data_IF_457867958925
#
_entry.id   IF_457867958925
#
_cell.length_a   1.000
_cell.length_b   1.000
_cell.length_c   1.000
_cell.angle_alpha   90.00
_cell.angle_beta   90.00
_cell.angle_gamma   90.00
#
_symmetry.space_group_name_H-M   'P 1'
#
loop_
_entity.id
_entity.type
_entity.pdbx_description
1 polymer ?
#
# COMPACT_ATOMS: atom_id res chain seq x y z
N UNK A 1 -0.23 19.97 8.52
CA UNK A 1 1.02 20.12 7.92
C UNK A 1 0.63 19.00 7.04
N UNK A 2 1.21 19.01 5.67
CA UNK A 2 1.90 17.61 4.91
C UNK A 2 2.79 16.79 5.84
N UNK A 3 2.67 15.65 6.23
CA UNK A 3 3.18 14.52 6.77
C UNK A 3 3.71 13.84 5.52
N UNK A 4 3.43 13.17 4.44
CA UNK A 4 4.52 12.72 3.51
C UNK A 4 3.27 12.72 2.13
N UNK A 5 4.63 13.68 0.68
CA UNK A 5 4.76 13.63 -0.25
C UNK A 5 5.13 12.75 -1.00
N UNK A 6 4.58 12.81 -2.56
CA UNK A 6 5.12 11.71 -3.59
C UNK A 6 4.54 12.25 -5.05
N UNK A 7 5.22 11.86 -6.15
CA UNK A 7 5.12 12.00 -7.31
C UNK A 7 5.63 10.61 -8.13
N UNK A 8 4.70 11.00 -9.65
CA UNK A 8 5.31 10.16 -10.35
C UNK A 8 6.74 10.58 -10.59
N UNK A 9 7.65 9.80 -11.60
CA UNK A 9 8.77 9.65 -12.37
C UNK A 9 9.18 10.64 -13.25
N UNK A 10 8.21 11.43 -13.86
CA UNK A 10 7.81 12.91 -14.57
C UNK A 10 7.57 13.74 -13.95
N UNK A 11 6.55 13.39 -12.63
CA UNK A 11 6.57 14.94 -12.04
C UNK A 11 5.28 15.06 -12.37
N UNK A 12 4.19 15.01 -12.98
CA UNK A 12 3.39 15.09 -13.70
C UNK A 12 2.23 15.25 -12.74
N UNK A 13 2.30 14.19 -12.42
CA UNK A 13 1.42 13.40 -10.94
C UNK A 13 1.84 13.47 -9.30
N UNK A 14 1.32 13.83 -8.53
CA UNK A 14 1.80 14.06 -6.96
C UNK A 14 0.94 13.79 -5.99
N UNK A 15 0.82 13.43 -5.24
CA UNK A 15 0.10 13.62 -3.62
C UNK A 15 0.83 13.70 -2.47
N UNK A 16 0.06 14.39 -1.55
CA UNK A 16 0.42 14.75 -0.32
C UNK A 16 -0.93 14.46 0.79
N UNK A 17 -0.11 13.74 1.86
CA UNK A 17 -1.29 12.93 2.57
C UNK A 17 -0.27 13.47 4.25
N UNK A 18 -1.99 14.16 5.03
CA UNK A 18 -1.48 14.89 6.21
C UNK A 18 -1.44 14.18 7.03
N UNK A 19 -1.50 12.53 7.00
CA UNK A 19 -1.84 11.67 8.28
C UNK A 19 -1.04 10.67 8.22
N UNK A 20 -0.45 9.63 9.15
CA UNK A 20 0.49 8.83 9.24
C UNK A 20 -0.47 7.28 8.19
N UNK A 21 0.33 6.82 7.75
CA UNK A 21 -0.40 5.19 6.56
C UNK A 21 -1.12 4.51 8.02
N UNK A 22 -2.81 3.86 7.47
CA UNK A 22 -3.29 3.19 8.38
C UNK A 22 -2.81 1.92 8.41
N UNK A 23 -1.98 1.36 7.20
CA UNK A 23 -1.06 0.27 7.09
C UNK A 23 0.02 0.20 6.15
N UNK A 24 0.97 -0.11 6.17
CA UNK A 24 2.03 -0.78 5.03
C UNK A 24 1.95 -1.75 4.78
N UNK A 25 1.91 -2.19 3.31
CA UNK A 25 2.02 -3.77 2.73
C UNK A 25 3.06 -4.55 1.88
N UNK A 26 3.59 -5.06 1.69
CA UNK A 26 3.73 -5.85 0.58
C UNK A 26 2.91 -7.16 0.01
N UNK A 27 2.21 -6.64 -1.04
CA UNK A 27 1.16 -7.47 -2.28
C UNK A 27 1.95 -8.42 -2.71
N UNK A 28 2.38 -9.86 -2.84
CA UNK A 28 2.24 -10.71 -3.95
C UNK A 28 1.15 -11.29 -5.09
N UNK A 29 0.18 -10.80 -4.71
CA UNK A 29 -0.86 -11.19 -5.84
C UNK A 29 -0.36 -10.68 -6.69
N UNK A 30 -1.16 -12.13 -7.99
CA UNK A 30 -0.53 -11.71 -9.49
C UNK A 30 -1.13 -10.30 -10.34
N UNK A 31 -1.14 -9.48 -9.52
CA UNK A 31 -2.33 -8.43 -10.36
C UNK A 31 -1.13 -7.42 -9.67
N UNK A 32 -0.56 -7.46 -8.75
CA UNK A 32 0.04 -6.56 -7.76
C UNK A 32 1.73 -7.03 -8.75
N UNK A 33 2.16 -8.52 -8.95
CA UNK A 33 2.96 -8.59 -10.04
C UNK A 33 3.37 -7.94 -11.00
N UNK A 34 2.06 -7.90 -11.65
CA UNK A 34 1.82 -7.80 -13.35
C UNK A 34 2.05 -6.04 -13.30
N UNK A 35 1.61 -5.92 -12.93
CA UNK A 35 1.28 -3.98 -12.18
C UNK A 35 2.36 -3.65 -11.57
N UNK A 36 3.37 -4.18 -11.06
CA UNK A 36 4.74 -3.40 -10.85
C UNK A 36 5.58 -3.53 -11.54
N UNK A 37 5.52 -4.77 -12.17
CA UNK A 37 6.95 -5.19 -12.69
C UNK A 37 7.88 -6.20 -11.93
N UNK A 38 7.49 -5.93 -10.53
CA UNK A 38 8.47 -6.90 -9.93
C UNK A 38 7.85 -8.31 -8.75
N UNK A 39 8.47 -8.47 -8.10
CA UNK A 39 7.68 -9.99 -7.05
C UNK A 39 6.81 -9.58 -6.50
N UNK A 40 7.03 -8.95 -5.79
CA UNK A 40 5.32 -7.95 -5.19
C UNK A 40 5.43 -6.44 -5.64
N UNK A 41 3.85 -5.97 -4.87
CA UNK A 41 3.96 -4.00 -4.38
C UNK A 41 4.15 -4.29 -2.86
N UNK A 42 4.70 -2.73 -2.84
CA UNK A 42 4.72 -2.24 -1.91
C UNK A 42 3.14 -1.12 -2.08
N UNK A 43 2.59 -0.88 -0.77
CA UNK A 43 1.74 0.11 -0.92
C UNK A 43 1.28 0.61 0.89
N UNK A 44 1.62 1.72 0.53
CA UNK A 44 1.33 2.52 1.59
C UNK A 44 -0.81 2.89 1.97
N UNK A 45 -1.42 2.47 2.87
CA UNK A 45 -2.50 2.94 2.67
C UNK A 45 -3.18 4.09 3.55
N UNK A 46 -3.81 5.07 3.07
CA UNK A 46 -4.07 6.60 3.92
C UNK A 46 -5.98 6.15 3.91
N UNK A 47 -6.37 6.90 4.98
CA UNK A 47 -7.46 7.58 4.18
C UNK A 47 -7.80 8.42 3.21
N UNK A 48 -8.80 8.31 2.84
CA UNK A 48 -8.62 8.75 1.36
C UNK A 48 -9.06 10.63 1.71
N UNK A 49 -9.54 10.94 3.00
CA UNK A 49 -9.72 12.29 2.87
C UNK A 49 -8.50 13.15 3.49
N UNK A 50 -7.64 12.10 4.00
CA UNK A 50 -6.27 12.68 4.29
C UNK A 50 -4.91 12.82 3.13
N UNK A 51 -5.61 12.75 1.53
CA UNK A 51 -4.90 12.32 0.78
C UNK A 51 -4.79 13.52 -0.15
N UNK A 52 -4.40 13.97 -0.86
CA UNK A 52 -4.79 14.97 -1.74
C UNK A 52 -3.99 14.57 -2.84
N UNK A 53 -4.38 14.42 -4.25
CA UNK A 53 -4.03 14.05 -5.57
C UNK A 53 -3.78 15.37 -6.25
N UNK A 54 -2.63 15.89 -7.04
CA UNK A 54 -2.73 16.93 -8.52
C UNK A 54 -1.65 16.23 -9.51
N UNK A 55 -2.42 16.79 -10.75
CA UNK A 55 -2.34 16.69 -12.19
C UNK A 55 -3.51 15.29 -12.15
N UNK A 56 -3.25 14.95 -13.42
CA UNK A 56 -4.53 14.05 -14.40
C UNK A 56 -3.84 12.15 -14.44
N UNK A 57 -4.94 11.77 -13.46
CA UNK A 57 -4.45 10.04 -13.83
C UNK A 57 -4.87 9.40 -14.43
N UNK A 58 -4.73 8.65 -15.17
CA UNK A 58 -5.28 7.41 -15.91
C UNK A 58 -5.82 6.28 -15.34
N UNK A 59 -6.85 5.07 -15.54
CA UNK A 59 -7.01 4.23 -14.35
C UNK A 59 -7.35 3.23 -14.95
N UNK A 60 -7.62 2.21 -14.55
CA UNK A 60 -7.64 0.74 -15.00
C UNK A 60 -8.51 -0.21 -13.42
N UNK A 61 -9.66 -0.66 -14.58
CA UNK A 61 -10.26 -1.35 -13.31
C UNK A 61 -10.76 -2.88 -13.35
N UNK A 62 -10.40 -3.23 -12.70
CA UNK A 62 -10.57 -4.76 -12.95
C UNK A 62 -11.31 -5.25 -11.47
N UNK A 63 -11.81 -6.61 -11.08
CA UNK A 63 -12.73 -7.27 -10.40
C UNK A 63 -11.35 -8.55 -9.80
N UNK A 64 -11.43 -7.94 -8.16
CA UNK A 64 -10.61 -8.63 -7.77
C UNK A 64 -11.00 -10.19 -7.03
N UNK A 65 -10.12 -10.65 -6.83
CA UNK A 65 -10.22 -12.06 -6.02
C UNK A 65 -11.30 -12.38 -5.02
N UNK A 66 -11.39 -11.52 -4.09
CA UNK A 66 -12.63 -11.60 -3.70
C UNK A 66 -14.52 -11.19 -4.05
N UNK A 67 -14.10 -10.35 -4.94
CA UNK A 67 -15.40 -9.31 -5.56
C UNK A 67 -14.67 -8.04 -5.21
N UNK A 68 -16.16 -7.43 -5.66
CA UNK A 68 -15.85 -6.35 -5.58
C UNK A 68 -14.52 -5.68 -7.04
N UNK A 69 -14.61 -4.52 -6.96
CA UNK A 69 -13.79 -3.62 -7.58
C UNK A 69 -12.27 -3.06 -7.43
N UNK A 70 -11.42 -3.52 -7.70
CA UNK A 70 -9.79 -2.47 -7.80
C UNK A 70 -9.73 -1.66 -8.90
N UNK A 71 -9.53 -0.25 -8.76
CA UNK A 71 -8.95 0.57 -9.20
C UNK A 71 -7.56 1.25 -9.72
N UNK A 72 -6.75 0.81 -9.94
CA UNK A 72 -5.01 1.36 -10.27
C UNK A 72 -5.26 2.57 -11.35
N UNK A 73 -4.50 3.47 -10.15
CA UNK A 73 -4.35 4.91 -11.09
C UNK A 73 -3.03 4.82 -11.43
N UNK A 74 -2.78 5.46 -12.24
CA UNK A 74 -1.39 5.78 -12.95
C UNK A 74 -1.32 7.58 -13.79
N UNK A 75 0.45 7.78 -13.61
CA UNK A 75 0.69 8.74 -14.76
C UNK A 75 0.06 8.52 -15.90
N UNK A 76 -0.43 8.98 -16.47
CA UNK A 76 -0.72 8.86 -18.61
C UNK A 76 0.80 9.55 -19.14
N UNK A 77 1.36 9.92 -19.00
CA UNK A 77 3.05 10.30 -19.48
C UNK A 77 3.50 9.46 -19.39
N UNK A 78 4.46 9.08 -17.86
CA UNK A 78 5.32 8.00 -18.20
C UNK A 78 4.79 6.56 -16.98
N UNK A 79 3.23 6.26 -16.95
CA UNK A 79 3.00 4.62 -16.73
C UNK A 79 3.49 4.57 -15.22
N UNK A 80 4.06 5.67 -14.73
CA UNK A 80 4.48 5.72 -13.24
C UNK A 80 3.05 5.60 -12.34
N UNK A 81 3.26 3.83 -11.51
CA UNK A 81 1.52 3.84 -11.07
C UNK A 81 2.10 4.36 -9.68
N UNK A 82 0.43 5.14 -9.20
CA UNK A 82 0.16 6.47 -8.14
C UNK A 82 -0.34 6.05 -7.08
N UNK A 83 -1.50 5.17 -7.32
CA UNK A 83 -2.63 5.02 -6.60
C UNK A 83 -3.70 3.55 -6.71
N UNK A 84 -4.11 3.06 -5.92
CA UNK A 84 -5.03 1.66 -5.80
C UNK A 84 -5.56 1.69 -5.01
N UNK A 85 -7.03 1.75 -5.41
CA UNK A 85 -8.41 1.64 -4.63
C UNK A 85 -9.36 0.38 -4.55
N UNK A 86 -10.03 -0.39 -3.31
CA UNK A 86 -11.01 -1.26 -3.44
C UNK A 86 -12.49 -0.84 -3.17
N UNK A 87 -13.24 -0.91 -3.84
CA UNK A 87 -14.97 -0.90 -3.49
C UNK A 87 -15.07 -1.45 -2.04
N UNK A 88 -14.40 -2.39 -1.70
CA UNK A 88 -14.73 -3.14 -0.12
C UNK A 88 -14.01 -2.70 0.97
N UNK A 89 -13.00 -1.74 0.41
CA UNK A 89 -11.94 -0.87 1.47
C UNK A 89 -11.95 0.95 1.17
N UNK A 90 -13.30 1.23 1.16
CA UNK A 90 -14.11 2.52 1.20
C UNK A 90 -13.72 3.45 2.01
N UNK A 91 -12.90 4.71 1.80
CA UNK A 91 -12.50 5.36 2.53
C UNK A 91 -10.71 5.08 3.04
N UNK A 92 -10.51 4.65 2.26
CA UNK A 92 -8.52 4.51 2.20
C UNK A 92 -8.51 4.74 0.63
N UNK A 93 -7.33 5.22 0.16
CA UNK A 93 -6.44 4.90 -0.68
C UNK A 93 -5.40 4.10 -0.94
N UNK A 94 -4.82 3.51 -1.50
CA UNK A 94 -3.19 2.92 -1.02
C UNK A 94 -2.61 3.29 -2.51
N UNK A 95 -1.18 4.15 -1.74
CA UNK A 95 -0.12 4.66 -2.68
C UNK A 95 1.11 3.81 -2.77
N UNK A 96 1.53 4.19 -4.20
CA UNK A 96 2.43 3.50 -4.14
C UNK A 96 3.88 3.56 -3.47
N UNK A 97 4.32 2.93 -2.36
CA UNK A 97 5.37 3.21 -1.65
C UNK A 97 6.69 3.92 -2.42
N UNK A 98 6.68 3.39 -3.39
CA UNK A 98 8.20 3.86 -4.00
C UNK A 98 7.71 5.28 -5.02
N UNK A 99 7.11 5.93 -4.85
CA UNK A 99 7.22 6.79 -5.12
C UNK A 99 6.62 8.49 -4.32
N UNK A 100 7.15 8.00 -3.04
CA UNK A 100 7.07 8.66 -1.59
C UNK A 100 8.33 9.28 -2.29
N UNK A 101 8.76 10.52 -1.96
CA UNK A 101 9.66 11.60 -1.65
C UNK A 101 10.65 11.12 -1.02
N UNK A 102 10.58 10.47 0.06
CA UNK A 102 11.10 9.74 1.29
C UNK A 102 10.76 7.93 1.03
N UNK A 103 11.13 7.06 0.33
CA UNK A 103 10.38 6.09 0.72
C UNK A 103 11.07 5.38 2.23
N UNK A 104 11.92 5.37 2.79
CA UNK A 104 11.96 5.19 4.19
C UNK A 104 11.12 5.58 5.35
N UNK A 105 10.79 6.66 4.74
CA UNK A 105 9.73 7.21 5.98
C UNK A 105 8.96 5.93 6.54
N UNK A 106 7.90 4.69 5.57
CA UNK A 106 7.50 3.95 5.91
C UNK A 106 7.95 2.38 6.17
N UNK A 107 6.94 1.82 6.99
CA UNK A 107 8.02 0.79 7.23
C UNK A 107 6.79 -0.47 7.07
N UNK A 108 7.05 -1.34 5.52
CA UNK A 108 5.85 -2.47 5.78
C UNK A 108 5.76 -3.39 6.44
N UNK A 109 4.82 -3.71 7.37
CA UNK A 109 4.56 -4.41 8.69
C UNK A 109 3.96 -6.22 7.92
N UNK A 110 3.58 -6.68 6.80
CA UNK A 110 3.52 -7.55 6.31
C UNK A 110 2.96 -7.87 5.04
N UNK A 111 3.31 -9.22 4.70
CA UNK A 111 3.34 -9.70 3.02
C UNK A 111 1.80 -10.42 2.95
N UNK A 112 0.96 -9.77 2.13
CA UNK A 112 -0.12 -10.53 1.67
C UNK A 112 0.11 -11.47 0.18
N UNK A 113 -0.74 -12.99 0.08
CA UNK A 113 -0.28 -13.68 -0.95
C UNK A 113 0.88 -14.33 -0.91
N UNK A 114 1.36 -14.71 -0.12
CA UNK A 114 2.75 -15.35 0.13
C UNK A 114 2.55 -16.59 -0.25
N UNK A 115 1.61 -17.31 -0.69
CA UNK A 115 1.45 -18.63 -1.76
C UNK A 115 1.93 -18.16 -3.03
N UNK A 116 2.22 -16.94 -3.28
CA UNK A 116 2.13 -16.73 -5.15
C UNK A 116 4.01 -16.01 -4.73
N UNK A 117 4.77 -16.27 -3.41
CA UNK A 117 5.99 -16.06 -3.36
C UNK A 117 6.88 -16.30 -4.61
N UNK A 118 7.85 -15.58 -4.84
CA UNK A 118 8.20 -15.99 -6.02
C UNK A 118 9.98 -15.92 -5.53
N UNK A 119 10.84 -17.04 -5.76
CA UNK A 119 12.05 -17.31 -5.11
C UNK A 119 12.84 -16.18 -5.56
N UNK A 120 12.82 -15.05 -6.25
CA UNK A 120 14.27 -14.44 -6.77
C UNK A 120 13.61 -12.96 -5.83
N UNK A 121 12.54 -12.94 -5.23
CA UNK A 121 12.42 -11.80 -4.44
C UNK A 121 12.22 -11.82 -3.24
N UNK A 122 13.27 -11.33 -2.20
CA UNK A 122 13.36 -11.16 -1.09
C UNK A 122 12.75 -10.47 -0.48
N UNK A 123 11.51 -10.65 0.97
CA UNK A 123 10.92 -9.64 1.66
C UNK A 123 11.71 -10.62 2.94
N UNK A 124 11.59 -9.31 4.10
CA UNK A 124 12.15 -9.46 5.31
C UNK A 124 11.06 -10.91 5.58
N UNK A 125 12.51 -11.85 6.65
CA UNK A 125 11.70 -12.85 7.25
C UNK A 125 11.06 -12.53 8.50
N UNK A 126 11.00 -11.49 9.09
CA UNK A 126 10.33 -11.22 10.34
C UNK A 126 8.76 -10.39 9.94
N UNK A 127 8.23 -10.18 8.52
CA UNK A 127 6.80 -9.80 8.27
C UNK A 127 6.31 -10.74 8.73
N UNK A 128 4.88 -10.51 9.35
CA UNK A 128 3.86 -11.33 9.06
C UNK A 128 3.26 -11.47 7.73
N UNK A 129 2.86 -12.71 7.58
CA UNK A 129 2.51 -13.41 6.22
C UNK A 129 1.53 -13.84 6.22
N UNK A 130 0.57 -13.75 5.25
CA UNK A 130 -0.95 -14.53 4.81
C UNK A 130 -1.03 -14.96 3.27
N UNK A 131 -1.11 -16.20 3.51
CA UNK A 131 -0.83 -16.91 2.10
C UNK A 131 -2.03 -16.36 1.24
N UNK A 132 -2.90 -15.38 1.50
CA UNK A 132 -3.89 -14.55 0.80
C UNK A 132 -4.76 -13.37 1.47
N UNK A 133 -5.49 -12.98 0.85
CA UNK A 133 -6.13 -11.81 2.20
C UNK A 133 -6.31 -12.79 3.68
N UNK A 134 -6.52 -11.70 4.58
CA UNK A 134 -6.98 -12.55 5.89
C UNK A 134 -8.40 -12.53 5.90
N UNK A 135 -8.67 -13.46 6.53
CA UNK A 135 -10.29 -13.83 6.71
C UNK A 135 -11.57 -12.90 6.99
N UNK A 136 -10.73 -11.79 7.83
CA UNK A 136 -11.48 -10.45 8.60
C UNK A 136 -11.38 -9.59 7.15
N UNK A 137 -12.99 -8.70 7.45
CA UNK A 137 -12.75 -7.30 7.18
C UNK A 137 -11.69 -6.64 7.18
N UNK A 138 -11.28 -5.83 5.77
CA UNK A 138 -10.26 -5.09 5.84
C UNK A 138 -9.88 -3.95 7.08
N UNK A 139 -11.14 -3.55 7.10
CA UNK A 139 -11.11 -2.43 8.63
C UNK A 139 -10.70 -3.07 9.91
N UNK A 140 -11.40 -4.43 10.30
CA UNK A 140 -11.21 -4.68 11.60
C UNK A 140 -9.64 -5.48 11.69
N UNK A 141 -8.97 -6.26 10.54
CA UNK A 141 -7.78 -6.10 10.35
C UNK A 141 -6.55 -4.90 10.77
N UNK A 142 -7.00 -3.72 9.81
CA UNK A 142 -5.98 -2.85 9.99
C UNK A 142 -5.97 -1.93 11.77
N UNK A 143 -7.75 -2.10 12.27
CA UNK A 143 -7.47 -1.73 13.48
C UNK A 143 -6.75 -2.58 14.21
N UNK A 144 -6.49 -3.80 14.17
CA UNK A 144 -5.70 -4.92 15.14
C UNK A 144 -4.62 -4.83 15.16
N UNK A 145 -4.27 -4.29 14.13
CA UNK A 145 -2.57 -4.01 14.06
C UNK A 145 -2.15 -2.53 14.52
N UNK A 146 -3.07 -1.80 14.55
CA UNK A 146 -2.78 -0.55 15.08
C UNK A 146 -2.20 -0.68 16.67
N UNK A 147 -3.60 -1.66 17.41
CA UNK A 147 -3.22 -2.03 19.04
C UNK A 147 -1.68 -3.23 18.51
N UNK A 148 -1.52 -4.18 18.10
CA UNK A 148 -0.58 -4.30 18.07
C UNK A 148 0.54 -3.88 17.89
N UNK A 149 0.49 -2.91 17.12
CA UNK A 149 2.47 -1.69 16.89
C UNK A 149 2.38 -1.25 18.26
N UNK A 150 1.14 -0.42 18.93
CA UNK A 150 1.21 0.27 19.65
C UNK A 150 1.69 -0.67 21.10
N UNK A 151 1.97 -1.73 21.14
CA UNK A 151 1.89 -2.21 21.97
C UNK A 151 3.50 -2.87 21.92
N UNK A 152 4.12 -3.21 20.70
CA UNK A 152 5.83 -3.01 20.91
C UNK A 152 6.34 -2.01 20.78
N UNK A 153 5.93 -0.61 20.85
CA UNK A 153 6.60 0.89 20.80
C UNK A 153 6.40 1.09 22.15
N UNK A 154 5.77 0.19 23.22
CA UNK A 154 5.53 0.87 24.70
C UNK A 154 6.46 -0.24 25.47
N UNK A 155 7.16 -1.15 24.46
CA UNK A 155 8.15 -2.06 25.50
C UNK A 155 9.82 -2.00 25.26
N UNK A 156 10.43 -1.22 24.87
CA UNK A 156 11.49 -0.91 25.21
C UNK A 156 12.01 0.96 25.60
N UNK A 157 12.00 0.66 26.92
CA UNK A 157 12.22 1.79 27.69
C UNK A 157 13.35 0.51 28.82
N UNK A 158 13.84 -0.51 28.39
CA UNK A 158 15.22 -0.81 29.54
C UNK A 158 16.19 -1.62 28.75
N UNK A 159 17.43 -0.84 28.59
CA UNK A 159 19.00 -1.33 28.79
C UNK A 159 19.83 -0.67 28.56
#
# INVERSE_FOLDING_TARGET
>A
MVKYAGKCQCGAVGYEAKSEPSFVIHCECLDCKKSSGAGHATWAAFETAAVQFSGVMSRHSTIADRGGTTTREFCPTCGGRMALSYSSLSGHVLVAAGTLDDPDSIIPSLVLYNKRHTVWDHVAASLATYPAMPPRTYSEWAKSRLDEACVFASGNDTL
#
